data_IF_919049108457
#
_entry.id   IF_919049108457
#
_cell.length_a   1.000
_cell.length_b   1.000
_cell.length_c   1.000
_cell.angle_alpha   90.00
_cell.angle_beta   90.00
_cell.angle_gamma   90.00
#
_symmetry.space_group_name_H-M   'P 1'
#
loop_
_entity.id
_entity.type
_entity.pdbx_description
1 polymer ?
#
# COMPACT_ATOMS: atom_id res chain seq x y z
N UNK A 1 19.06 19.29 -3.51
CA UNK A 1 17.79 18.67 -3.05
C UNK A 1 17.32 19.43 -2.05
N UNK A 2 16.32 20.41 -1.97
CA UNK A 2 15.85 21.08 -0.86
C UNK A 2 14.45 20.88 -0.43
N UNK A 3 14.62 20.10 0.70
CA UNK A 3 13.57 18.63 1.24
C UNK A 3 12.74 19.51 2.14
N UNK A 4 12.37 20.60 2.17
CA UNK A 4 11.43 21.81 2.70
C UNK A 4 11.99 22.95 1.81
N UNK A 5 10.53 23.65 1.44
CA UNK A 5 10.69 25.21 1.23
C UNK A 5 10.03 25.94 2.28
N UNK A 6 10.63 27.51 2.46
CA UNK A 6 10.10 27.98 3.39
C UNK A 6 11.65 28.56 4.15
N UNK A 7 11.60 30.08 4.65
CA UNK A 7 12.35 30.81 5.40
C UNK A 7 12.48 30.85 6.56
N UNK A 8 11.62 30.11 7.36
CA UNK A 8 11.09 29.66 9.03
C UNK A 8 10.86 28.35 9.34
N UNK A 9 10.69 27.72 10.40
CA UNK A 9 10.45 26.84 10.72
C UNK A 9 8.76 26.86 10.46
N UNK A 10 7.74 27.97 10.75
CA UNK A 10 6.40 28.17 10.39
C UNK A 10 6.27 27.86 8.79
N UNK A 11 6.98 28.51 7.90
CA UNK A 11 6.85 28.25 6.81
C UNK A 11 7.60 27.51 6.19
N UNK A 12 7.99 26.39 7.03
CA UNK A 12 8.22 25.16 6.32
C UNK A 12 7.18 24.28 5.66
N UNK A 13 7.33 24.27 4.04
CA UNK A 13 5.89 23.66 3.40
C UNK A 13 6.88 22.56 2.69
N UNK A 14 6.23 21.24 2.45
CA UNK A 14 6.91 20.36 1.75
C UNK A 14 7.08 20.81 0.35
N UNK A 15 7.46 20.24 -0.47
CA UNK A 15 7.58 20.59 -1.71
C UNK A 15 6.66 19.89 -2.22
N UNK A 16 5.34 20.59 -3.02
CA UNK A 16 4.65 20.16 -4.40
C UNK A 16 4.84 18.98 -4.86
N UNK A 17 4.11 17.61 -5.17
CA UNK A 17 4.11 16.22 -5.39
C UNK A 17 4.79 16.53 -7.05
N UNK A 18 5.76 15.80 -7.53
CA UNK A 18 6.28 16.00 -8.86
C UNK A 18 4.45 15.66 -9.88
N UNK A 19 4.82 16.73 -10.70
CA UNK A 19 3.54 16.43 -12.31
C UNK A 19 3.42 15.30 -12.15
N UNK A 20 2.03 14.84 -12.19
CA UNK A 20 1.70 13.31 -12.69
C UNK A 20 2.64 12.89 -13.97
N UNK A 21 3.13 13.48 -15.02
CA UNK A 21 3.98 12.37 -15.85
C UNK A 21 5.01 13.35 -15.78
N UNK A 22 6.44 13.33 -15.12
CA UNK A 22 7.94 13.41 -15.09
C UNK A 22 8.36 12.34 -15.65
N UNK A 23 9.79 12.79 -17.06
CA UNK A 23 10.27 11.79 -17.72
C UNK A 23 9.72 11.00 -18.43
N UNK A 24 8.56 10.64 -19.11
CA UNK A 24 7.99 9.87 -19.65
C UNK A 24 7.09 8.46 -18.53
N UNK A 25 7.02 9.17 -17.39
CA UNK A 25 7.08 8.08 -16.26
C UNK A 25 5.80 8.60 -15.19
N UNK A 26 4.41 7.94 -15.61
CA UNK A 26 3.07 8.31 -14.61
C UNK A 26 3.85 8.04 -12.77
N UNK A 27 3.45 8.84 -12.32
CA UNK A 27 2.79 9.34 -10.98
C UNK A 27 1.41 9.21 -10.58
N UNK A 28 1.29 8.43 -9.50
CA UNK A 28 -0.50 8.86 -8.75
C UNK A 28 0.13 10.22 -7.91
N UNK A 29 -0.88 10.64 -7.88
CA UNK A 29 -1.52 11.66 -7.43
C UNK A 29 -1.83 11.15 -5.86
N UNK A 30 -2.77 10.46 -6.32
CA UNK A 30 -3.59 10.00 -4.59
C UNK A 30 -3.78 8.07 -5.23
N UNK A 31 -4.36 7.49 -4.55
CA UNK A 31 -5.06 6.08 -4.67
C UNK A 31 -5.96 5.85 -3.65
N UNK A 32 -7.56 5.83 -4.41
CA UNK A 32 -8.66 5.44 -3.24
C UNK A 32 -8.67 4.35 -3.69
N UNK A 33 -9.10 3.52 -1.79
CA UNK A 33 -9.20 2.14 -1.71
C UNK A 33 -11.07 1.92 -1.89
N UNK A 34 -11.92 1.21 -2.44
CA UNK A 34 -13.22 1.27 -3.19
C UNK A 34 -13.67 -0.31 -1.92
N UNK A 35 -13.67 -0.29 -0.97
CA UNK A 35 -14.56 -0.97 0.05
C UNK A 35 -15.70 -1.65 -0.51
N UNK A 36 -16.66 -1.04 -0.89
CA UNK A 36 -18.36 -1.64 -1.14
C UNK A 36 -18.41 -1.11 -2.61
N UNK A 37 -18.67 -1.54 -3.53
CA UNK A 37 -19.15 -1.26 -5.34
C UNK A 37 -20.12 -0.10 -5.13
N UNK A 38 -19.03 1.44 -5.02
CA UNK A 38 -20.17 2.60 -5.26
C UNK A 38 -19.11 3.13 -7.04
N UNK A 39 -20.18 2.52 -7.57
CA UNK A 39 -19.74 3.10 -8.96
C UNK A 39 -18.93 4.18 -9.76
N UNK A 40 -17.93 3.92 -9.92
CA UNK A 40 -16.97 5.45 -10.54
C UNK A 40 -17.94 6.35 -11.11
N UNK A 41 -17.91 7.46 -11.19
CA UNK A 41 -18.40 8.51 -12.20
C UNK A 41 -17.46 9.06 -12.81
N UNK A 42 -17.54 9.68 -14.14
CA UNK A 42 -16.53 10.29 -14.54
C UNK A 42 -16.18 11.55 -13.84
N UNK A 43 -15.09 11.77 -13.24
CA UNK A 43 -14.70 13.37 -13.08
C UNK A 43 -13.62 14.01 -14.05
N UNK A 44 -14.32 14.09 -14.63
CA UNK A 44 -13.60 15.14 -15.79
C UNK A 44 -13.40 16.20 -15.80
N UNK A 45 -11.88 16.70 -15.30
CA UNK A 45 -11.46 17.67 -14.48
C UNK A 45 -10.49 18.76 -15.59
N UNK A 46 -10.81 18.74 -16.33
CA UNK A 46 -9.54 19.66 -17.39
C UNK A 46 -9.50 20.79 -17.27
N UNK A 47 -8.10 21.17 -16.91
CA UNK A 47 -7.56 22.34 -17.30
C UNK A 47 -6.27 22.71 -17.20
N UNK A 48 -5.86 23.01 -18.55
CA UNK A 48 -4.45 23.25 -19.09
C UNK A 48 -3.25 22.50 -18.75
N UNK A 49 -3.23 21.42 -19.86
CA UNK A 49 -1.79 20.73 -20.09
C UNK A 49 -1.30 19.96 -19.33
N UNK A 50 -1.86 19.03 -18.43
CA UNK A 50 -2.04 17.91 -17.31
C UNK A 50 -3.14 17.28 -18.08
N UNK A 51 -2.51 16.05 -18.68
CA UNK A 51 -3.33 14.76 -18.52
C UNK A 51 -3.52 14.21 -16.71
N UNK A 52 -4.69 14.07 -16.77
CA UNK A 52 -5.34 13.47 -15.33
C UNK A 52 -5.81 12.27 -15.47
N UNK A 53 -5.12 10.93 -15.42
CA UNK A 53 -6.07 9.52 -15.60
C UNK A 53 -6.82 8.77 -14.78
N UNK A 54 -7.82 8.36 -14.79
CA UNK A 54 -8.49 7.69 -13.30
C UNK A 54 -8.65 6.43 -13.57
N UNK A 55 -7.45 5.29 -13.15
CA UNK A 55 -7.44 3.91 -13.30
C UNK A 55 -8.32 3.07 -12.28
N UNK A 56 -9.05 2.51 -12.58
CA UNK A 56 -9.42 1.35 -11.53
C UNK A 56 -9.08 -0.22 -12.28
N UNK A 57 -8.46 -0.94 -10.92
CA UNK A 57 -7.91 -2.08 -10.96
C UNK A 57 -9.12 -2.72 -9.57
N UNK A 58 -9.19 -3.82 -9.65
CA UNK A 58 -10.01 -5.10 -8.82
C UNK A 58 -8.91 -6.05 -8.59
N UNK A 59 -9.75 -6.82 -7.90
CA UNK A 59 -9.92 -8.06 -7.12
C UNK A 59 -9.95 -9.09 -8.45
N UNK A 60 -8.92 -10.02 -8.73
CA UNK A 60 -9.61 -11.15 -9.70
C UNK A 60 -9.28 -10.22 -11.21
N UNK A 61 -8.96 -9.37 -11.39
CA UNK A 61 -8.19 -9.26 -12.37
C UNK A 61 -7.13 -9.57 -13.30
N UNK A 62 -6.88 -9.54 -14.56
CA UNK A 62 -5.69 -10.60 -15.14
C UNK A 62 -4.60 -9.25 -15.23
N UNK A 63 -3.38 -10.33 -15.35
CA UNK A 63 -2.15 -9.57 -15.42
C UNK A 63 -2.32 -8.54 -16.39
N UNK A 64 -2.69 -9.00 -17.43
CA UNK A 64 -2.90 -8.41 -18.77
C UNK A 64 -3.53 -6.54 -18.75
N UNK A 65 -4.66 -6.92 -18.07
CA UNK A 65 -5.46 -6.04 -17.82
C UNK A 65 -4.77 -5.33 -16.93
N UNK A 66 -4.20 -5.10 -16.18
CA UNK A 66 -3.30 -4.69 -15.45
C UNK A 66 -2.52 -3.98 -16.10
N UNK A 67 -1.09 -4.87 -16.55
CA UNK A 67 -0.91 -4.29 -17.49
C UNK A 67 -0.75 -3.01 -18.30
N UNK A 68 -2.48 -3.09 -19.57
CA UNK A 68 -2.89 -2.12 -20.11
C UNK A 68 -3.13 -1.11 -19.28
N UNK A 69 -3.59 -0.53 -18.19
CA UNK A 69 -4.25 0.33 -17.48
C UNK A 69 -2.91 0.99 -17.37
N UNK A 70 -1.93 0.40 -16.57
CA UNK A 70 -0.85 0.97 -15.40
C UNK A 70 0.09 0.78 -16.36
N UNK A 71 0.10 0.37 -16.85
CA UNK A 71 1.56 0.29 -18.00
C UNK A 71 2.75 -0.35 -17.34
N UNK A 72 3.78 -0.66 -17.54
CA UNK A 72 4.90 -1.90 -17.47
C UNK A 72 5.56 -1.63 -16.03
N UNK A 73 5.55 -2.27 -15.32
CA UNK A 73 5.95 -2.66 -13.59
C UNK A 73 7.82 -2.35 -13.50
N UNK A 74 7.75 -1.51 -12.60
CA UNK A 74 9.04 -1.50 -12.43
C UNK A 74 9.90 -2.84 -12.06
N UNK A 75 9.60 -3.50 -11.21
CA UNK A 75 10.08 -4.77 -10.76
C UNK A 75 9.00 -6.06 -10.65
N UNK A 76 9.45 -7.11 -10.56
CA UNK A 76 8.87 -7.94 -10.56
C UNK A 76 9.53 -9.42 -9.79
N UNK A 77 8.67 -9.45 -8.80
CA UNK A 77 9.59 -10.18 -7.77
C UNK A 77 8.52 -11.85 -7.60
N UNK A 78 9.11 -12.79 -7.78
CA UNK A 78 8.58 -14.24 -7.99
C UNK A 78 8.55 -15.03 -5.77
N UNK A 79 7.57 -15.24 -5.79
CA UNK A 79 7.38 -15.60 -4.54
C UNK A 79 8.44 -17.24 -4.48
N UNK A 80 9.13 -17.15 -3.95
CA UNK A 80 10.45 -18.50 -3.90
C UNK A 80 9.50 -19.72 -2.88
N UNK A 81 9.03 -19.52 -2.09
CA UNK A 81 8.51 -20.15 -0.58
C UNK A 81 7.67 -18.92 0.18
N UNK A 82 6.46 -19.97 0.53
CA UNK A 82 5.40 -19.52 1.90
C UNK A 82 6.33 -19.77 3.30
N UNK A 83 6.57 -18.61 3.82
CA UNK A 83 7.52 -18.48 4.91
C UNK A 83 6.01 -18.75 6.18
N UNK A 84 4.88 -18.45 5.63
CA UNK A 84 3.61 -18.37 6.81
C UNK A 84 3.42 -19.89 6.64
N UNK A 85 3.56 -20.51 6.08
CA UNK A 85 3.96 -22.16 5.90
C UNK A 85 4.36 -22.98 7.01
N UNK A 86 5.05 -22.41 7.78
CA UNK A 86 5.35 -23.24 9.31
C UNK A 86 4.64 -23.14 9.86
N UNK A 87 3.25 -22.69 9.94
CA UNK A 87 2.55 -22.13 11.06
C UNK A 87 1.45 -23.30 10.46
N UNK A 88 0.89 -23.52 9.50
CA UNK A 88 -0.14 -25.09 8.74
C UNK A 88 0.28 -25.71 9.78
N UNK A 89 -1.05 -26.31 10.52
CA UNK A 89 -0.82 -27.39 11.42
C UNK A 89 -1.04 -28.82 10.70
N UNK A 90 -0.93 -29.04 9.34
CA UNK A 90 -0.50 -30.08 8.40
C UNK A 90 0.59 -30.95 8.77
N UNK A 91 0.37 -32.32 9.06
CA UNK A 91 1.51 -32.96 8.85
C UNK A 91 2.08 -33.42 7.42
N UNK A 92 1.48 -32.99 6.10
CA UNK A 92 1.39 -33.31 5.37
C UNK A 92 2.65 -32.24 4.20
N UNK A 93 3.72 -31.99 4.70
CA UNK A 93 5.08 -31.27 4.57
C UNK A 93 5.46 -31.60 3.16
N UNK A 94 5.06 -31.74 2.38
CA UNK A 94 6.00 -32.58 1.60
C UNK A 94 5.66 -32.66 0.39
N UNK A 95 4.66 -31.71 -0.46
CA UNK A 95 4.07 -31.31 -1.60
C UNK A 95 4.47 -29.80 -1.56
N UNK A 96 5.84 -29.48 -2.49
CA UNK A 96 5.77 -28.06 -2.79
C UNK A 96 4.59 -27.63 -3.23
N UNK A 97 3.73 -26.77 -2.86
CA UNK A 97 2.93 -26.13 -3.79
C UNK A 97 3.67 -25.00 -4.87
N UNK A 98 3.39 -25.53 -6.24
CA UNK A 98 3.50 -24.72 -7.05
C UNK A 98 2.98 -22.96 -6.63
N UNK A 99 3.66 -22.40 -5.70
CA UNK A 99 2.94 -21.59 -5.00
C UNK A 99 4.38 -20.00 -5.67
N UNK A 100 4.60 -20.14 -7.04
CA UNK A 100 5.24 -19.11 -7.61
C UNK A 100 4.50 -17.86 -7.74
N UNK A 101 3.74 -17.52 -6.41
CA UNK A 101 3.32 -16.03 -6.89
C UNK A 101 4.25 -15.55 -6.94
N UNK A 102 3.32 -14.04 -7.61
CA UNK A 102 4.73 -12.97 -8.27
C UNK A 102 3.59 -11.73 -8.18
N UNK A 103 4.52 -10.82 -7.85
CA UNK A 103 4.34 -9.24 -7.55
C UNK A 103 4.55 -8.41 -8.43
N UNK A 104 4.28 -7.29 -8.82
CA UNK A 104 3.96 -6.58 -9.52
C UNK A 104 4.26 -5.47 -9.12
N UNK A 105 5.66 -4.82 -8.72
CA UNK A 105 6.04 -3.92 -7.61
C UNK A 105 6.32 -2.17 -8.98
N UNK A 106 4.76 -1.38 -8.53
CA UNK A 106 4.99 0.18 -9.19
C UNK A 106 5.54 1.30 -7.97
N UNK A 107 6.89 1.32 -8.03
CA UNK A 107 7.24 2.15 -7.50
C UNK A 107 6.33 3.51 -7.27
N UNK A 108 6.40 4.28 -8.49
CA UNK A 108 5.83 5.44 -8.94
C UNK A 108 4.22 5.48 -8.27
N UNK A 109 3.31 4.59 -7.98
CA UNK A 109 1.88 4.37 -8.09
C UNK A 109 1.54 4.29 -6.58
N UNK A 110 2.70 3.70 -5.66
CA UNK A 110 3.25 3.25 -4.46
C UNK A 110 2.42 2.02 -4.06
N UNK A 111 1.52 1.33 -5.19
CA UNK A 111 1.30 0.29 -4.86
C UNK A 111 1.80 -1.47 -5.38
N UNK A 112 1.83 -2.13 -4.80
CA UNK A 112 2.50 -3.69 -5.20
C UNK A 112 1.07 -4.37 -5.27
N UNK A 113 0.83 -5.29 -6.69
CA UNK A 113 0.38 -6.37 -6.95
C UNK A 113 0.38 -7.67 -7.04
N UNK A 114 -0.29 -8.39 -6.05
CA UNK A 114 0.08 -10.08 -5.84
C UNK A 114 -0.81 -10.88 -6.80
N UNK A 115 -0.05 -11.17 -7.98
CA UNK A 115 -1.26 -12.56 -8.70
C UNK A 115 -1.02 -13.59 -8.02
N UNK A 116 -1.47 -14.48 -8.23
CA UNK A 116 -2.25 -15.98 -7.97
C UNK A 116 -0.93 -16.87 -9.22
N UNK A 117 -0.41 -17.68 -8.97
CA UNK A 117 0.64 -17.87 -10.15
C UNK A 117 -0.15 -19.14 -11.26
N UNK A 118 -1.25 -19.29 -10.49
CA UNK A 118 -1.87 -20.56 -11.16
C UNK A 118 -3.42 -19.93 -12.30
N UNK A 119 -4.01 -18.55 -11.89
CA UNK A 119 -4.84 -18.00 -12.62
C UNK A 119 -4.15 -16.75 -12.80
N UNK A 120 -3.15 -16.03 -12.64
CA UNK A 120 -2.57 -14.88 -12.75
C UNK A 120 -3.39 -13.79 -13.00
N UNK A 121 -4.30 -13.58 -11.45
CA UNK A 121 -5.36 -13.21 -11.35
C UNK A 121 -4.80 -12.38 -9.74
N UNK A 122 -5.60 -10.84 -9.80
CA UNK A 122 -5.03 -10.07 -8.16
C UNK A 122 -5.61 -10.68 -7.32
N UNK A 123 -4.63 -10.94 -6.48
CA UNK A 123 -5.10 -12.01 -5.50
C UNK A 123 -4.67 -10.66 -3.81
N UNK A 124 -4.19 -10.02 -3.68
CA UNK A 124 -3.76 -8.78 -2.99
C UNK A 124 -3.26 -7.43 -3.35
N UNK A 125 -3.72 -6.54 -2.84
CA UNK A 125 -2.72 -5.20 -2.44
C UNK A 125 -1.84 -4.83 -2.05
N UNK A 126 -0.93 -3.88 -1.80
CA UNK A 126 -0.06 -3.59 -0.63
C UNK A 126 -0.07 -2.43 -1.50
N UNK A 127 -0.25 -1.32 -0.50
CA UNK A 127 -0.33 0.17 -0.25
C UNK A 127 1.05 0.97 0.22
N UNK A 128 1.66 1.31 -0.16
CA UNK A 128 2.80 1.86 0.71
C UNK A 128 2.82 3.05 1.36
N UNK A 129 3.27 3.24 2.87
CA UNK A 129 3.64 4.36 3.83
C UNK A 129 4.63 5.43 3.06
N UNK A 130 5.71 5.13 2.36
CA UNK A 130 6.87 5.80 2.09
C UNK A 130 7.33 7.17 3.49
N UNK A 131 7.09 6.10 4.92
CA UNK A 131 7.12 6.96 6.12
C UNK A 131 8.73 7.00 5.88
N UNK A 132 9.38 8.27 6.51
CA UNK A 132 10.84 8.39 7.31
C UNK A 132 10.90 7.67 8.14
N UNK A 133 11.93 6.32 8.18
CA UNK A 133 12.56 5.74 9.60
C UNK A 133 11.65 4.17 8.80
N UNK A 134 10.88 3.88 8.07
CA UNK A 134 10.74 2.40 7.54
C UNK A 134 11.81 1.86 6.57
N UNK A 135 12.33 0.96 6.32
CA UNK A 135 13.22 0.21 5.57
C UNK A 135 13.11 0.63 4.21
N UNK A 136 11.73 0.34 3.29
CA UNK A 136 11.27 0.47 2.25
C UNK A 136 11.18 2.18 2.23
N UNK A 137 11.86 2.96 2.77
CA UNK A 137 11.67 4.52 2.88
C UNK A 137 12.71 4.76 1.38
N UNK A 138 12.01 5.97 0.79
CA UNK A 138 13.05 6.58 -1.12
C UNK A 138 12.54 5.55 -2.24
N UNK A 139 12.28 4.06 -1.86
CA UNK A 139 12.02 3.45 -3.05
C UNK A 139 11.02 3.75 -3.84
N UNK A 140 9.47 3.85 -2.83
CA UNK A 140 8.52 4.22 -3.74
C UNK A 140 8.28 6.04 -3.43
N UNK A 141 7.52 6.19 -4.64
CA UNK A 141 7.08 7.89 -5.00
C UNK A 141 6.44 8.11 -3.62
N UNK A 142 5.75 9.25 -3.27
CA UNK A 142 5.12 9.52 -2.29
C UNK A 142 3.63 9.72 -3.33
N UNK A 143 2.77 9.40 -2.42
CA UNK A 143 1.26 9.59 -3.18
C UNK A 143 -0.13 9.76 -2.17
N UNK A 144 -0.91 10.02 -2.28
CA UNK A 144 -2.14 10.72 -1.30
C UNK A 144 -2.51 9.18 -0.83
N UNK A 145 -2.95 8.32 -0.03
CA UNK A 145 -3.36 6.78 -0.08
C UNK A 145 -5.10 7.27 0.87
N UNK A 146 -6.58 7.08 0.21
CA UNK A 146 -6.99 7.32 1.21
C UNK A 146 -8.43 5.92 1.04
N UNK A 147 -8.35 5.37 2.57
CA UNK A 147 -9.10 4.09 2.56
C UNK A 147 -10.56 4.54 3.36
N UNK A 148 -11.70 4.45 2.75
CA UNK A 148 -12.68 4.88 3.24
C UNK A 148 -13.14 3.93 4.44
N UNK A 149 -13.08 3.82 5.34
CA UNK A 149 -13.55 2.95 6.44
C UNK A 149 -14.96 3.38 7.69
N UNK A 150 -15.87 1.95 7.28
CA UNK A 150 -17.33 2.32 7.98
C UNK A 150 -17.14 2.00 9.57
N UNK A 151 -17.68 3.20 9.99
CA UNK A 151 -17.42 3.58 11.78
C UNK A 151 -18.88 2.48 12.00
N UNK A 152 -18.02 1.54 13.21
CA UNK A 152 -19.26 0.57 13.82
C UNK A 152 -19.55 1.71 15.25
N UNK A 153 -20.37 2.88 15.47
CA UNK A 153 -21.04 3.58 16.08
C UNK A 153 -22.44 2.91 16.62
N UNK A 154 -22.34 2.55 17.56
CA UNK A 154 -23.52 2.27 18.14
C UNK A 154 -24.70 2.70 18.10
N UNK A 155 -24.42 4.08 17.65
CA UNK A 155 -25.75 5.42 17.90
C UNK A 155 -26.33 5.96 16.61
N UNK A 156 -25.31 6.02 15.93
CA UNK A 156 -25.04 6.77 14.92
C UNK A 156 -25.80 6.41 13.46
N UNK A 157 -26.02 6.98 12.06
CA UNK A 157 -26.30 6.14 10.63
C UNK A 157 -25.22 6.40 10.20
N UNK A 158 -24.68 5.42 9.59
CA UNK A 158 -23.37 5.06 9.20
C UNK A 158 -22.42 6.59 8.48
N UNK A 159 -21.64 6.62 8.95
CA UNK A 159 -20.56 7.75 8.91
C UNK A 159 -19.20 7.10 8.59
N UNK A 160 -18.89 7.47 7.61
CA UNK A 160 -17.30 6.66 6.49
C UNK A 160 -16.04 7.64 7.20
N UNK A 161 -15.39 7.56 7.90
CA UNK A 161 -14.15 8.11 7.96
C UNK A 161 -12.96 7.96 7.00
N UNK A 162 -12.29 8.42 6.28
CA UNK A 162 -10.72 8.39 5.46
C UNK A 162 -10.03 8.37 6.43
N UNK A 163 -9.14 7.04 6.53
CA UNK A 163 -7.63 6.68 6.46
C UNK A 163 -7.29 7.08 5.87
N UNK A 164 -5.97 8.20 5.98
CA UNK A 164 -5.25 8.39 4.79
C UNK A 164 -3.93 8.16 5.02
N UNK A 165 -3.06 8.33 4.10
CA UNK A 165 -1.20 7.68 4.45
C UNK A 165 -0.69 8.59 5.67
N UNK A 166 -1.83 9.77 6.28
CA UNK A 166 -0.84 10.31 7.84
C UNK A 166 -1.65 9.68 8.91
N UNK A 167 -2.29 8.98 9.07
CA UNK A 167 -3.22 8.20 9.99
C UNK A 167 -1.97 7.96 10.84
N UNK A 168 -2.81 7.83 12.07
CA UNK A 168 -1.86 7.34 13.12
C UNK A 168 -2.39 5.99 13.60
N UNK A 169 -1.55 4.60 14.03
CA UNK A 169 -2.19 3.80 13.97
C UNK A 169 -3.48 3.56 15.16
N UNK A 170 -3.03 4.24 16.23
CA UNK A 170 -4.29 4.65 17.36
C UNK A 170 -5.25 4.66 16.69
N UNK A 171 -5.79 5.87 16.46
CA UNK A 171 -6.67 6.36 15.63
C UNK A 171 -7.55 5.44 15.06
N UNK A 172 -6.83 4.96 13.63
CA UNK A 172 -7.31 3.82 12.96
C UNK A 172 -7.66 2.75 13.58
N UNK A 173 -7.08 2.02 14.83
CA UNK A 173 -7.43 0.99 15.74
C UNK A 173 -8.90 1.14 16.49
N UNK A 174 -8.99 2.45 16.79
CA UNK A 174 -9.99 3.03 17.90
C UNK A 174 -11.60 3.37 16.57
N UNK A 175 -11.38 3.14 15.23
CA UNK A 175 -12.14 3.44 14.25
C UNK A 175 -12.34 2.30 14.00
N UNK A 176 -11.78 1.26 13.77
CA UNK A 176 -11.32 -0.01 12.96
C UNK A 176 -12.28 -1.47 14.04
N UNK A 177 -12.02 -0.60 15.63
CA UNK A 177 -11.74 -1.54 16.41
C UNK A 177 -10.16 -2.58 16.81
N UNK A 178 -10.27 -2.87 17.79
CA UNK A 178 -9.18 -3.37 18.17
C UNK A 178 -8.73 -4.74 17.80
N UNK A 179 -7.38 -5.07 17.48
CA UNK A 179 -7.10 -6.62 17.11
C UNK A 179 -6.67 -6.97 18.12
N UNK A 180 -7.63 -8.42 17.82
CA UNK A 180 -8.29 -9.78 18.81
C UNK A 180 -6.59 -10.18 18.91
N UNK A 181 -5.90 -10.39 18.03
CA UNK A 181 -4.89 -11.30 17.59
C UNK A 181 -3.71 -10.35 18.52
N UNK A 182 -2.56 -11.34 18.23
CA UNK A 182 -0.76 -10.50 18.38
C UNK A 182 -0.82 -10.25 17.29
N UNK A 183 -0.12 -9.10 16.72
CA UNK A 183 0.94 -8.63 15.65
C UNK A 183 1.82 -9.90 15.35
N UNK A 184 1.75 -10.13 13.66
CA UNK A 184 2.99 -10.51 13.50
C UNK A 184 4.48 -9.82 13.20
N UNK A 185 5.51 -10.57 14.05
CA UNK A 185 6.46 -8.83 14.10
C UNK A 185 7.65 -9.65 12.76
N UNK A 186 7.40 -8.41 12.20
CA UNK A 186 8.15 -8.06 10.97
C UNK A 186 9.61 -7.62 10.98
N UNK A 187 10.67 -8.80 10.62
CA UNK A 187 12.09 -8.63 11.20
C UNK A 187 12.85 -8.40 9.36
N UNK A 188 12.92 -7.38 8.84
CA UNK A 188 13.72 -7.60 7.73
C UNK A 188 14.91 -7.66 7.72
N UNK A 189 15.72 -8.60 7.55
CA UNK A 189 16.99 -9.17 7.51
C UNK A 189 18.07 -8.41 7.31
N UNK A 190 19.03 -8.08 8.14
CA UNK A 190 20.06 -7.24 7.46
C UNK A 190 20.73 -8.44 6.30
N UNK A 191 21.04 -8.17 4.96
CA UNK A 191 22.13 -7.90 4.23
C UNK A 191 23.82 -7.88 5.05
N UNK A 192 24.73 -7.85 4.41
CA UNK A 192 26.03 -7.32 4.26
C UNK A 192 26.34 -6.14 4.05
N UNK A 193 25.52 -5.57 2.86
CA UNK A 193 25.27 -4.47 2.38
C UNK A 193 23.95 -3.70 2.21
N UNK A 194 23.10 -4.36 3.15
CA UNK A 194 21.53 -3.36 3.35
C UNK A 194 21.40 -4.09 4.71
N UNK A 195 21.38 -3.49 5.76
CA UNK A 195 21.17 -3.42 7.19
C UNK A 195 20.19 -2.38 7.78
N UNK A 196 18.93 -3.04 7.92
CA UNK A 196 17.69 -2.24 8.60
C UNK A 196 18.34 -1.33 9.45
N UNK A 197 18.65 -0.58 9.60
CA UNK A 197 18.34 0.60 11.25
C UNK A 197 17.31 0.93 12.23
N UNK A 198 16.15 0.72 11.40
CA UNK A 198 14.80 0.61 12.09
C UNK A 198 14.53 -0.02 12.88
N UNK A 199 14.87 -1.17 12.90
CA UNK A 199 14.00 -2.11 13.80
C UNK A 199 13.27 -2.79 13.10
N UNK A 200 12.10 -3.38 13.90
CA UNK A 200 10.99 -4.30 13.15
C UNK A 200 9.66 -3.67 13.24
N UNK A 201 8.65 -3.93 12.46
CA UNK A 201 7.72 -3.66 12.15
C UNK A 201 6.88 -4.43 12.86
N UNK A 202 5.23 -4.31 12.99
CA UNK A 202 3.87 -5.13 13.61
C UNK A 202 3.34 -4.97 12.70
N UNK A 203 2.74 -6.04 12.14
CA UNK A 203 1.83 -6.43 10.96
C UNK A 203 0.24 -6.92 11.61
N UNK A 204 -0.49 -6.03 11.81
CA UNK A 204 -2.49 -6.12 12.72
C UNK A 204 -2.94 -6.47 11.64
N UNK A 205 -3.63 -7.59 11.69
CA UNK A 205 -4.80 -7.77 11.02
C UNK A 205 -6.49 -7.51 11.43
N UNK A 206 -7.01 -6.47 10.97
CA UNK A 206 -7.92 -6.03 10.91
C UNK A 206 -9.00 -5.81 9.64
N UNK A 207 -10.39 -6.16 9.27
CA UNK A 207 -11.62 -5.83 8.83
C UNK A 207 -10.96 -6.32 7.35
N UNK A 208 -10.33 -7.78 7.12
CA UNK A 208 -9.75 -8.35 5.67
C UNK A 208 -8.65 -7.26 5.39
N UNK A 209 -7.93 -6.17 6.02
CA UNK A 209 -6.74 -5.67 5.78
C UNK A 209 -5.92 -5.92 7.04
N UNK A 210 -4.62 -5.87 6.71
CA UNK A 210 -3.21 -5.88 7.04
C UNK A 210 -1.94 -4.60 7.32
N UNK A 211 -2.31 -4.30 8.76
CA UNK A 211 -2.05 -2.74 8.68
C UNK A 211 0.05 -3.48 9.32
N UNK A 212 0.89 -2.88 8.72
CA UNK A 212 1.99 -2.58 9.11
C UNK A 212 2.53 -1.38 9.71
N UNK A 213 2.91 -1.37 10.98
CA UNK A 213 3.00 -0.58 11.74
C UNK A 213 4.33 0.05 12.32
N UNK A 214 4.37 0.74 12.51
CA UNK A 214 6.01 1.45 12.88
C UNK A 214 6.06 2.05 14.36
N UNK A 215 7.54 1.53 15.13
CA UNK A 215 7.44 1.95 16.11
C UNK A 215 6.97 3.20 16.86
N UNK A 216 6.99 4.13 15.87
CA UNK A 216 6.58 5.29 15.92
C UNK A 216 5.06 5.88 16.01
N UNK A 217 4.12 4.62 15.76
CA UNK A 217 2.74 4.72 15.99
C UNK A 217 2.65 4.98 14.45
N UNK A 218 3.17 5.01 13.42
CA UNK A 218 2.51 5.54 12.16
C UNK A 218 2.59 3.74 11.12
N UNK A 219 1.90 4.31 10.00
CA UNK A 219 1.26 3.57 9.20
C UNK A 219 2.07 2.93 8.17
N UNK A 220 3.64 2.04 8.55
CA UNK A 220 4.37 1.78 6.89
C UNK A 220 3.62 1.06 6.13
N UNK A 221 2.35 0.45 5.65
CA UNK A 221 1.55 0.04 4.69
C UNK A 221 0.27 -0.99 5.16
#
# INVERSE_FOLDING_TARGET
MNIYSGNSLQETKAPVMTPSCFLDTVYAESVDVLLLAAGCGPGLLANAKMWVFEHSVYFGDSCQDILSMLGSPHNVFYKSKDKMNIHSPSLLKQVPSKCNDYILNDFTLRVDILFDSNTHKVKKFVLHTNYPGHYNFNIYHRCELKIPIAIKKENADGQTETCTTYSKWDNTQELLGHPVEKPVVLHRSSSPNNTNPFGSTFCFGLQLMVFEVMQNNHIAS
#
